data_IF_911328198341
#
_entry.id   IF_911328198341
#
_cell.length_a   1.000
_cell.length_b   1.000
_cell.length_c   1.000
_cell.angle_alpha   90.00
_cell.angle_beta   90.00
_cell.angle_gamma   90.00
#
_symmetry.space_group_name_H-M   'P 1'
#
loop_
_entity.id
_entity.type
_entity.pdbx_description
1 polymer ?
#
# COMPACT_ATOMS: atom_id res chain seq x y z
N UNK A 1 24.44 -33.13 22.91
CA UNK A 1 25.44 -31.83 21.60
C UNK A 1 24.12 -31.25 20.92
N UNK A 2 23.87 -30.50 21.11
CA UNK A 2 22.94 -29.22 20.24
C UNK A 2 24.39 -28.23 20.17
N UNK A 3 25.43 -28.19 19.37
CA UNK A 3 26.13 -27.01 19.14
C UNK A 3 25.93 -26.65 17.29
N UNK A 4 24.48 -26.50 17.50
CA UNK A 4 23.91 -26.14 15.91
C UNK A 4 23.15 -24.65 16.02
N UNK A 5 23.53 -24.06 16.70
CA UNK A 5 22.54 -22.69 16.86
C UNK A 5 22.48 -21.67 15.97
N UNK A 6 21.72 -21.14 15.24
CA UNK A 6 22.01 -20.55 14.26
C UNK A 6 22.92 -18.81 14.37
N UNK A 7 24.09 -18.50 13.63
CA UNK A 7 24.18 -17.57 13.86
C UNK A 7 24.42 -16.43 12.91
N UNK A 8 23.84 -15.65 13.07
CA UNK A 8 23.98 -15.08 11.56
C UNK A 8 25.20 -14.37 10.78
N UNK A 9 25.27 -14.12 9.50
CA UNK A 9 26.39 -13.22 9.08
C UNK A 9 26.75 -11.86 9.54
N UNK A 10 27.92 -11.34 9.05
CA UNK A 10 28.32 -10.50 9.44
C UNK A 10 28.00 -9.16 8.68
N UNK A 11 27.45 -9.72 7.28
CA UNK A 11 26.82 -8.70 6.55
C UNK A 11 25.79 -9.78 5.78
N UNK A 12 24.01 -9.69 5.98
CA UNK A 12 23.77 -9.87 5.30
C UNK A 12 23.08 -9.96 4.11
N UNK A 13 22.99 -11.30 3.81
CA UNK A 13 22.67 -11.80 2.38
C UNK A 13 21.86 -12.24 1.62
N UNK A 14 20.63 -11.95 0.55
CA UNK A 14 19.72 -12.14 -0.40
C UNK A 14 19.87 -13.90 -0.78
N UNK A 15 20.29 -14.71 -0.17
CA UNK A 15 20.58 -15.98 -0.70
C UNK A 15 19.19 -17.11 -0.78
N UNK A 16 18.33 -16.38 -0.27
CA UNK A 16 17.01 -17.56 -0.86
C UNK A 16 15.47 -16.24 -0.26
N UNK A 17 14.94 -16.49 -1.74
CA UNK A 17 13.61 -16.13 -1.28
C UNK A 17 12.44 -16.37 -0.13
N UNK A 18 12.30 -15.38 0.64
CA UNK A 18 11.57 -16.08 2.00
C UNK A 18 10.32 -16.58 1.44
N UNK A 19 10.00 -18.67 2.02
CA UNK A 19 8.92 -19.29 1.77
C UNK A 19 7.89 -18.75 1.60
N UNK A 20 7.19 -17.55 1.89
CA UNK A 20 6.15 -16.85 2.32
C UNK A 20 4.94 -16.40 1.17
N UNK A 21 3.80 -16.00 1.91
CA UNK A 21 3.00 -15.40 0.57
C UNK A 21 3.60 -14.44 -0.38
N UNK A 22 4.26 -13.29 0.05
CA UNK A 22 4.78 -12.11 -0.48
C UNK A 22 6.54 -12.68 -1.01
N UNK A 23 7.00 -13.97 -1.32
CA UNK A 23 8.35 -14.23 -1.71
C UNK A 23 8.76 -13.68 -2.84
N UNK A 24 7.46 -13.49 -3.96
CA UNK A 24 7.79 -12.86 -5.21
C UNK A 24 7.98 -11.37 -4.94
N UNK A 25 7.14 -10.67 -4.22
CA UNK A 25 7.21 -9.15 -4.49
C UNK A 25 8.37 -8.68 -3.28
N UNK A 26 8.78 -9.50 -2.37
CA UNK A 26 9.58 -9.03 -1.37
C UNK A 26 11.18 -9.06 -1.82
N UNK A 27 11.91 -7.83 -1.99
CA UNK A 27 13.19 -7.43 -2.35
C UNK A 27 14.12 -6.51 -1.39
N UNK A 28 15.70 -6.80 -1.46
CA UNK A 28 16.23 -5.80 -0.78
C UNK A 28 16.79 -4.55 -0.99
N UNK A 29 15.98 -4.26 -2.51
CA UNK A 29 16.17 -2.94 -3.84
C UNK A 29 14.69 -2.91 -3.98
N UNK A 30 14.32 -1.34 -4.28
CA UNK A 30 13.32 -0.60 -4.77
C UNK A 30 13.38 -0.44 -6.15
N UNK A 31 12.68 0.45 -6.78
CA UNK A 31 12.54 0.14 -8.39
C UNK A 31 11.81 0.21 -9.19
N UNK A 32 11.63 0.44 -10.32
CA UNK A 32 10.35 -0.25 -11.27
C UNK A 32 10.66 -1.37 -11.83
N UNK A 33 9.81 -2.58 -12.15
CA UNK A 33 10.14 -4.09 -12.13
C UNK A 33 9.89 -3.74 -13.85
N UNK A 34 8.96 -2.90 -14.11
CA UNK A 34 8.20 -2.70 -15.80
C UNK A 34 8.18 -1.66 -15.96
N UNK A 35 7.66 -0.92 -17.56
CA UNK A 35 6.99 0.46 -17.98
C UNK A 35 5.65 0.14 -17.55
N UNK A 36 4.47 1.24 -16.68
CA UNK A 36 3.07 1.13 -16.61
C UNK A 36 2.54 2.50 -16.38
N UNK A 37 1.83 3.04 -17.55
CA UNK A 37 0.84 4.58 -17.16
C UNK A 37 0.16 3.88 -16.49
N UNK A 38 -0.27 4.29 -15.56
CA UNK A 38 -1.58 4.47 -14.83
C UNK A 38 -2.86 4.88 -15.47
N UNK A 39 -3.73 4.37 -15.17
CA UNK A 39 -5.47 4.63 -15.89
C UNK A 39 -5.78 5.98 -15.08
N UNK A 40 -6.18 7.38 -15.34
CA UNK A 40 -6.77 8.16 -15.35
C UNK A 40 -7.89 8.55 -15.78
N UNK A 41 -9.04 9.10 -14.70
CA UNK A 41 -10.13 9.09 -14.15
C UNK A 41 -10.61 10.63 -15.09
N UNK A 42 -11.72 11.34 -14.83
CA UNK A 42 -12.37 12.49 -14.87
C UNK A 42 -12.10 13.19 -13.62
N UNK A 43 -12.11 12.48 -12.32
CA UNK A 43 -12.35 13.56 -11.00
C UNK A 43 -10.62 14.27 -10.57
N UNK A 44 -11.19 14.94 -10.01
CA UNK A 44 -9.92 15.51 -9.66
C UNK A 44 -8.75 14.46 -8.52
N UNK A 45 -9.38 13.67 -8.24
CA UNK A 45 -8.50 12.46 -7.25
C UNK A 45 -8.72 11.36 -7.75
N UNK A 46 -7.04 11.18 -8.44
CA UNK A 46 -6.95 9.42 -8.36
C UNK A 46 -6.44 8.61 -7.67
N UNK A 47 -6.72 7.26 -7.39
CA UNK A 47 -6.60 6.78 -5.74
C UNK A 47 -6.00 5.54 -6.53
N UNK A 48 -4.80 5.42 -6.39
CA UNK A 48 -4.10 3.99 -6.74
C UNK A 48 -4.11 2.95 -5.40
N UNK A 49 -4.78 2.10 -5.11
CA UNK A 49 -4.77 1.75 -3.79
C UNK A 49 -5.27 0.28 -3.47
N UNK A 50 -5.40 -0.55 -3.04
CA UNK A 50 -6.14 -1.81 -2.26
C UNK A 50 -6.67 -1.40 -1.28
N UNK A 51 -7.66 -2.46 -1.07
CA UNK A 51 -8.59 -2.62 -0.07
C UNK A 51 -7.47 -2.89 1.59
N UNK A 52 -6.57 -2.87 1.93
CA UNK A 52 -5.99 -3.11 3.42
C UNK A 52 -6.49 -2.20 3.84
N UNK A 53 -6.36 -2.54 5.23
CA UNK A 53 -6.73 -1.88 6.42
C UNK A 53 -6.30 0.00 6.12
N UNK A 54 -4.80 -0.22 5.43
CA UNK A 54 -4.23 1.58 4.93
C UNK A 54 -5.07 1.92 4.02
N UNK A 55 -5.66 1.21 2.56
CA UNK A 55 -6.44 1.84 2.01
C UNK A 55 -7.55 1.89 2.42
N UNK A 56 -8.43 1.39 3.18
CA UNK A 56 -9.39 2.15 4.10
C UNK A 56 -9.68 3.38 4.92
N UNK A 57 -8.14 3.81 4.74
CA UNK A 57 -8.20 5.01 5.72
C UNK A 57 -8.92 6.15 4.69
N UNK A 58 -8.35 5.86 3.53
CA UNK A 58 -7.96 7.42 2.41
C UNK A 58 -9.54 6.99 1.93
N UNK A 59 -10.06 6.23 1.79
CA UNK A 59 -11.14 6.09 1.27
C UNK A 59 -12.21 6.17 2.18
N UNK A 60 -12.07 6.40 3.10
CA UNK A 60 -12.88 6.20 4.35
C UNK A 60 -12.93 8.02 4.12
N UNK A 61 -11.81 8.84 4.47
CA UNK A 61 -11.70 9.99 4.43
C UNK A 61 -11.93 10.84 3.35
N UNK A 62 -11.60 10.46 2.01
CA UNK A 62 -12.63 10.82 1.00
C UNK A 62 -14.14 10.96 1.11
N UNK A 63 -14.71 9.88 1.54
CA UNK A 63 -16.33 9.60 1.86
C UNK A 63 -16.82 10.77 2.84
N UNK A 64 -15.84 11.02 3.70
CA UNK A 64 -15.90 11.75 4.99
C UNK A 64 -16.30 13.35 4.29
N UNK A 65 -15.44 13.79 3.77
CA UNK A 65 -14.96 14.76 2.85
C UNK A 65 -16.60 15.22 2.11
N UNK A 66 -16.98 14.06 1.94
CA UNK A 66 -18.18 14.03 0.29
C UNK A 66 -19.46 14.46 1.37
N UNK A 67 -19.78 13.70 2.53
CA UNK A 67 -20.82 13.80 3.95
C UNK A 67 -20.53 15.45 4.06
N UNK A 68 -19.66 15.82 4.84
CA UNK A 68 -19.28 16.75 5.24
C UNK A 68 -19.66 18.14 3.92
N UNK A 69 -19.37 17.99 3.02
CA UNK A 69 -19.59 19.27 1.71
C UNK A 69 -21.12 19.03 1.06
N UNK A 70 -21.95 17.46 0.98
CA UNK A 70 -22.83 17.55 0.85
C UNK A 70 -24.37 18.44 2.03
N UNK A 71 -23.63 17.77 3.08
CA UNK A 71 -24.44 18.55 4.05
C UNK A 71 -24.51 19.86 4.14
N UNK A 72 -23.62 20.74 3.96
CA UNK A 72 -23.03 21.94 4.15
C UNK A 72 -23.75 22.59 2.83
N UNK A 73 -24.15 21.94 1.81
CA UNK A 73 -25.07 22.85 0.37
C UNK A 73 -26.74 22.58 0.63
N UNK A 74 -27.06 21.61 1.69
CA UNK A 74 -28.57 21.46 2.26
C UNK A 74 -28.42 22.56 2.98
N UNK A 75 -28.07 22.56 3.93
CA UNK A 75 -28.31 23.97 4.78
C UNK A 75 -27.97 25.01 4.63
N UNK A 76 -27.65 25.54 3.70
CA UNK A 76 -27.33 26.73 3.01
C UNK A 76 -28.68 27.48 2.45
N UNK A 77 -29.67 26.11 1.92
CA UNK A 77 -30.64 26.29 1.27
C UNK A 77 -31.78 26.17 2.08
N UNK A 78 -31.94 26.45 3.38
CA UNK A 78 -33.20 26.10 4.09
C UNK A 78 -33.25 27.56 4.87
#
# INVERSE_FOLDING_TARGET
MSENTYQPPKVWEWTQSSGGAFANINRPISGATHEQALPVGHHPLQLYSLGTPNGQKVTIMLEELLAVASLRLSTMHG
#
